data_IF_653559649731
#
_entry.id   IF_653559649731
#
_cell.length_a   1.000
_cell.length_b   1.000
_cell.length_c   1.000
_cell.angle_alpha   90.00
_cell.angle_beta   90.00
_cell.angle_gamma   90.00
#
_symmetry.space_group_name_H-M   'P 1'
#
loop_
_entity.id
_entity.type
_entity.pdbx_description
1 polymer ?
#
# COMPACT_ATOMS: atom_id res chain seq x y z
N UNK A 1 -3.09 -5.41 -18.97
CA UNK A 1 -1.74 -5.13 -18.32
C UNK A 1 -2.91 -4.25 -17.07
N UNK A 2 -2.52 -4.31 -16.23
CA UNK A 2 -2.80 -3.97 -14.55
C UNK A 2 -2.63 -2.19 -14.36
N UNK A 3 -3.41 -1.74 -14.08
CA UNK A 3 -2.87 -0.01 -13.67
C UNK A 3 -3.03 -0.37 -12.31
N UNK A 4 -1.88 0.14 -11.34
CA UNK A 4 -2.21 0.68 -10.45
C UNK A 4 -3.20 1.96 -9.96
N UNK A 5 -3.69 1.79 -9.02
CA UNK A 5 -4.26 3.39 -8.97
C UNK A 5 -3.74 4.11 -7.29
N UNK A 6 -3.93 5.14 -7.23
CA UNK A 6 -3.45 6.28 -6.70
C UNK A 6 -4.62 5.88 -5.80
N UNK A 7 -4.35 5.79 -3.95
CA UNK A 7 -5.29 5.94 -3.12
C UNK A 7 -5.23 7.22 -2.36
N UNK A 8 -6.57 7.61 -2.06
CA UNK A 8 -6.15 9.01 -1.80
C UNK A 8 -8.24 9.39 -1.11
N UNK A 9 -7.83 9.99 0.23
CA UNK A 9 -9.34 10.17 0.91
C UNK A 9 -9.98 8.96 0.57
N UNK A 10 -9.11 7.81 1.52
CA UNK A 10 -10.35 6.70 1.14
C UNK A 10 -11.29 5.84 -0.35
N UNK A 11 -10.09 6.37 -1.42
CA UNK A 11 -10.76 6.36 -2.28
C UNK A 11 -9.49 5.71 -3.61
N UNK A 12 -9.69 4.50 -4.54
CA UNK A 12 -8.88 4.44 -5.91
C UNK A 12 -9.27 5.34 -6.85
N UNK A 13 -8.38 5.42 -7.15
CA UNK A 13 -8.29 6.30 -8.66
C UNK A 13 -6.84 6.74 -9.34
N UNK A 14 -7.37 6.43 -10.85
CA UNK A 14 -6.45 6.88 -11.88
C UNK A 14 -5.92 8.38 -11.44
N UNK A 15 -4.21 8.74 -11.77
CA UNK A 15 -3.94 10.37 -11.65
C UNK A 15 -4.59 10.95 -12.57
N UNK A 16 -4.26 12.45 -11.78
CA UNK A 16 -4.97 13.36 -12.97
C UNK A 16 -5.05 13.14 -14.49
N UNK A 17 -3.81 13.03 -14.52
CA UNK A 17 -2.95 13.45 -16.04
C UNK A 17 -2.82 11.82 -17.04
N UNK A 18 -4.08 11.29 -15.83
CA UNK A 18 -3.72 9.84 -16.71
C UNK A 18 -2.42 9.49 -17.32
N UNK A 19 -1.19 9.86 -16.40
CA UNK A 19 -0.10 9.59 -16.84
C UNK A 19 0.59 8.30 -16.09
N UNK A 20 1.42 7.38 -16.61
CA UNK A 20 1.48 5.91 -16.10
C UNK A 20 3.28 5.66 -16.23
N UNK A 21 3.79 5.17 -15.35
CA UNK A 21 5.08 4.76 -15.63
C UNK A 21 5.35 2.92 -15.64
N UNK A 22 5.66 2.13 -17.04
CA UNK A 22 5.82 1.22 -16.60
C UNK A 22 6.40 0.68 -15.38
N UNK A 23 6.07 -0.44 -15.10
CA UNK A 23 6.48 -1.52 -13.95
C UNK A 23 6.95 -3.29 -14.05
N UNK A 24 8.14 -2.94 -14.19
CA UNK A 24 8.45 -4.27 -14.42
C UNK A 24 8.52 -5.19 -13.23
N UNK A 25 8.59 -6.80 -13.81
CA UNK A 25 9.18 -7.46 -13.26
C UNK A 25 10.14 -8.06 -12.62
N UNK A 26 11.29 -7.86 -12.22
CA UNK A 26 11.99 -8.18 -12.14
C UNK A 26 13.10 -9.36 -12.51
N UNK A 27 12.69 -10.10 -12.61
CA UNK A 27 12.33 -12.11 -12.87
C UNK A 27 12.57 -12.30 -14.42
N UNK A 28 11.50 -11.50 -14.96
CA UNK A 28 11.33 -11.57 -16.60
C UNK A 28 12.20 -10.42 -16.98
N UNK A 29 11.73 -9.52 -17.17
CA UNK A 29 12.19 -7.96 -17.29
C UNK A 29 10.93 -7.26 -18.29
N UNK A 30 9.93 -7.88 -17.94
CA UNK A 30 8.66 -7.78 -18.73
C UNK A 30 7.56 -6.94 -18.07
N UNK A 31 6.95 -5.97 -18.58
CA UNK A 31 5.92 -4.85 -17.80
C UNK A 31 4.76 -5.90 -17.35
N UNK A 32 4.74 -5.92 -16.29
CA UNK A 32 3.17 -6.54 -15.51
C UNK A 32 2.31 -5.41 -15.24
N UNK A 33 2.71 -4.54 -14.74
CA UNK A 33 1.92 -3.33 -14.63
C UNK A 33 2.24 -1.51 -14.68
N UNK A 34 0.92 -1.05 -14.86
CA UNK A 34 1.67 0.36 -14.98
C UNK A 34 1.30 1.48 -13.46
N UNK A 35 1.88 1.85 -13.02
CA UNK A 35 2.14 2.47 -12.20
C UNK A 35 1.68 4.41 -12.16
N UNK A 36 0.89 4.76 -11.41
CA UNK A 36 0.60 6.02 -11.79
C UNK A 36 1.63 7.30 -11.07
N UNK A 37 2.07 7.72 -12.47
CA UNK A 37 3.43 9.10 -12.32
C UNK A 37 2.26 10.45 -11.87
N UNK A 38 2.33 10.48 -10.88
CA UNK A 38 1.09 11.44 -10.10
C UNK A 38 1.67 12.93 -10.38
N UNK A 39 1.18 13.35 -10.72
CA UNK A 39 1.22 15.20 -10.70
C UNK A 39 1.28 15.91 -9.36
N UNK A 40 1.38 16.78 -9.40
CA UNK A 40 1.73 17.87 -8.18
C UNK A 40 0.28 18.03 -7.57
N UNK A 41 -0.71 18.26 -8.46
CA UNK A 41 -2.28 18.07 -8.32
C UNK A 41 -2.67 16.90 -7.00
N UNK A 42 -2.08 15.71 -7.74
CA UNK A 42 -2.70 14.30 -7.28
C UNK A 42 -2.05 14.45 -5.77
N UNK A 43 -0.96 15.56 -5.76
CA UNK A 43 0.19 15.22 -4.22
C UNK A 43 -0.76 16.05 -3.65
N UNK A 44 -1.23 17.75 -3.70
CA UNK A 44 -1.68 18.54 -2.99
C UNK A 44 -3.16 18.10 -2.56
N UNK A 45 -3.56 17.02 -3.67
CA UNK A 45 -5.07 16.69 -2.87
C UNK A 45 -4.87 15.37 -2.05
N UNK A 46 -3.74 14.53 -1.99
CA UNK A 46 -3.72 13.79 -0.86
C UNK A 46 -3.58 14.09 0.00
N UNK A 47 -2.63 15.66 0.52
CA UNK A 47 -1.87 16.54 1.47
C UNK A 47 -3.15 17.27 2.09
N UNK A 48 -4.00 17.59 1.27
CA UNK A 48 -5.36 18.15 2.02
C UNK A 48 -6.59 17.24 2.70
N UNK A 49 -6.04 15.62 2.32
CA UNK A 49 -7.25 14.86 2.84
C UNK A 49 -6.34 14.37 3.96
N UNK A 50 -5.06 14.72 3.85
CA UNK A 50 -4.56 13.39 5.26
C UNK A 50 -4.39 14.64 6.44
N UNK A 51 -4.47 16.50 5.80
CA UNK A 51 -4.81 17.06 6.94
C UNK A 51 -5.83 17.48 7.63
N UNK A 52 -6.91 17.12 6.31
CA UNK A 52 -8.39 17.30 7.19
C UNK A 52 -8.45 15.51 8.00
N UNK A 53 -8.49 14.56 7.38
CA UNK A 53 -8.36 13.94 8.50
C UNK A 53 -7.15 13.65 10.01
N UNK A 54 -6.08 14.06 9.77
CA UNK A 54 -5.56 14.76 11.06
C UNK A 54 -6.25 14.99 12.24
N UNK A 55 -6.88 16.23 11.74
CA UNK A 55 -8.20 16.93 12.87
C UNK A 55 -8.33 16.33 13.93
N UNK A 56 -9.45 14.92 13.34
CA UNK A 56 -10.07 14.33 14.12
C UNK A 56 -9.16 12.99 14.70
N UNK A 57 -8.58 12.51 13.50
CA UNK A 57 -7.10 11.13 14.29
C UNK A 57 -6.49 11.49 14.86
N UNK A 58 -6.03 12.28 15.49
CA UNK A 58 -4.76 13.30 16.35
C UNK A 58 -5.55 12.59 17.65
N UNK A 59 -7.00 13.03 17.81
CA UNK A 59 -7.64 13.46 18.86
C UNK A 59 -8.52 12.52 19.36
N UNK A 60 -8.74 10.98 18.26
CA UNK A 60 -8.97 9.62 18.46
C UNK A 60 -8.59 9.20 19.68
N UNK A 61 -8.91 8.22 20.68
CA UNK A 61 -8.31 8.00 21.77
C UNK A 61 -7.14 6.55 21.26
N UNK A 62 -6.11 6.51 21.88
CA UNK A 62 -5.14 5.69 21.48
C UNK A 62 -5.66 4.50 21.87
N UNK A 63 -6.45 3.99 22.67
CA UNK A 63 -7.49 2.73 22.43
C UNK A 63 -7.82 2.28 21.02
N UNK A 64 -8.78 2.97 20.31
CA UNK A 64 -9.63 2.91 19.53
C UNK A 64 -8.78 2.89 18.08
N UNK A 65 -7.36 3.56 18.27
CA UNK A 65 -6.35 3.60 17.58
C UNK A 65 -5.71 1.97 16.96
N UNK A 66 -5.35 1.90 18.52
CA UNK A 66 -4.91 0.65 18.40
C UNK A 66 -5.72 -0.73 18.02
N UNK A 67 -7.06 -0.32 18.22
CA UNK A 67 -7.77 -1.43 17.49
C UNK A 67 -7.76 -1.69 16.17
N UNK A 68 -8.10 -0.52 15.32
CA UNK A 68 -7.31 -0.14 13.87
C UNK A 68 -6.14 -0.92 13.25
N UNK A 69 -5.19 -0.38 14.43
CA UNK A 69 -3.86 -1.07 13.84
C UNK A 69 -3.54 -2.76 14.04
N UNK A 70 -4.07 -3.25 15.42
CA UNK A 70 -4.73 -4.90 15.42
C UNK A 70 -5.42 -5.26 14.03
N UNK A 71 -6.56 -4.33 13.67
CA UNK A 71 -7.35 -4.98 12.37
C UNK A 71 -6.25 -5.18 11.61
N UNK A 72 -5.61 -4.44 11.07
CA UNK A 72 -4.58 -3.92 10.14
C UNK A 72 -3.72 -5.35 9.94
N UNK A 73 -3.11 -5.64 10.75
CA UNK A 73 -2.37 -6.54 11.76
C UNK A 73 -3.21 -8.31 10.95
N UNK A 74 -4.23 -8.56 11.29
CA UNK A 74 -5.31 -9.37 11.45
C UNK A 74 -5.51 -9.35 9.62
N UNK A 75 -5.78 -8.04 9.02
CA UNK A 75 -5.80 -8.70 7.73
C UNK A 75 -4.39 -8.80 6.54
N UNK A 76 -3.82 -8.73 7.09
CA UNK A 76 -2.03 -8.74 6.71
C UNK A 76 -1.71 -10.44 6.55
N UNK A 77 -2.40 -10.68 7.75
CA UNK A 77 -2.10 -12.31 8.00
C UNK A 77 -3.29 -13.15 7.24
N UNK A 78 -4.30 -12.76 6.90
CA UNK A 78 -5.26 -13.11 6.53
C UNK A 78 -4.80 -13.31 4.98
N UNK A 79 -4.49 -12.64 4.49
CA UNK A 79 -4.08 -11.85 3.07
C UNK A 79 -2.74 -12.61 2.78
N UNK A 80 -1.76 -13.03 3.54
CA UNK A 80 -0.42 -13.13 3.68
C UNK A 80 0.09 -13.76 2.13
N UNK A 81 -0.34 -14.77 1.55
CA UNK A 81 0.19 -15.21 0.28
C UNK A 81 -0.37 -14.80 -0.74
N UNK A 82 -1.57 -13.22 -0.96
CA UNK A 82 -2.03 -12.54 -1.62
C UNK A 82 -0.42 -11.51 -1.82
N UNK A 83 -0.05 -10.82 -0.22
CA UNK A 83 0.89 -9.92 -0.99
C UNK A 83 2.39 -10.61 -0.71
N UNK A 84 2.13 -11.88 -0.36
CA UNK A 84 3.79 -12.28 -0.29
C UNK A 84 3.88 -12.37 -1.91
N UNK A 85 2.91 -13.10 -2.57
CA UNK A 85 3.31 -12.95 -4.56
C UNK A 85 3.45 -11.78 -4.84
N UNK A 86 2.36 -10.44 -4.24
CA UNK A 86 2.32 -9.21 -5.06
C UNK A 86 4.17 -8.67 -4.48
N UNK A 87 4.80 -8.66 -3.44
CA UNK A 87 6.05 -8.64 -2.71
C UNK A 87 6.90 -9.09 -3.84
N UNK A 88 7.04 -10.75 -4.09
CA UNK A 88 7.91 -11.29 -4.90
C UNK A 88 7.91 -10.30 -6.62
N UNK A 89 6.92 -10.50 -6.91
CA UNK A 89 6.62 -9.95 -8.84
C UNK A 89 7.37 -8.69 -8.56
N UNK A 90 6.68 -7.81 -7.56
CA UNK A 90 7.24 -6.34 -8.14
C UNK A 90 8.87 -6.13 -7.56
N UNK A 91 9.68 -6.68 -6.73
CA UNK A 91 11.00 -6.70 -6.05
C UNK A 91 12.05 -7.95 -6.62
N UNK A 92 11.15 -8.75 -7.02
CA UNK A 92 12.08 -10.16 -7.49
C UNK A 92 12.28 -10.88 -6.63
N UNK A 93 12.60 -10.66 -5.44
CA UNK A 93 12.87 -11.95 -4.14
C UNK A 93 12.04 -13.23 -4.22
N UNK A 94 12.55 -14.23 -4.14
CA UNK A 94 11.71 -15.63 -3.97
C UNK A 94 10.46 -15.49 -2.54
N UNK A 95 9.52 -15.70 -3.63
CA UNK A 95 7.96 -15.86 -2.56
C UNK A 95 8.30 -16.50 -1.37
N UNK A 96 8.82 -17.70 -1.13
CA UNK A 96 9.67 -18.00 0.01
C UNK A 96 9.52 -16.76 1.23
N UNK A 97 10.31 -16.38 0.36
CA UNK A 97 11.70 -14.99 1.60
C UNK A 97 10.48 -13.50 1.79
N UNK A 98 9.74 -13.47 1.09
CA UNK A 98 8.54 -12.76 1.49
C UNK A 98 7.41 -13.02 2.26
N UNK A 99 7.28 -14.62 1.84
CA UNK A 99 6.36 -15.14 2.76
C UNK A 99 6.76 -15.10 4.36
N UNK A 100 7.85 -15.42 4.01
CA UNK A 100 8.60 -15.85 5.82
C UNK A 100 8.77 -14.56 6.79
N UNK A 101 9.41 -13.82 6.22
CA UNK A 101 10.19 -12.58 6.53
C UNK A 101 9.01 -11.31 6.10
N UNK A 102 8.92 -10.83 5.16
CA UNK A 102 7.98 -9.28 5.02
C UNK A 102 6.86 -9.25 5.58
N UNK A 103 6.17 -10.37 5.03
CA UNK A 103 4.38 -9.94 5.35
C UNK A 103 4.04 -10.34 6.66
N UNK A 104 5.11 -11.21 7.65
CA UNK A 104 5.01 -11.86 8.80
C UNK A 104 5.56 -10.19 9.73
N UNK A 105 6.55 -9.40 8.47
CA UNK A 105 7.58 -8.37 9.83
C UNK A 105 6.38 -7.14 9.59
N UNK A 106 5.96 -6.82 8.59
CA UNK A 106 4.67 -6.23 8.37
C UNK A 106 3.76 -6.28 9.20
N UNK A 107 2.86 -7.07 9.57
CA UNK A 107 2.14 -7.65 10.56
C UNK A 107 2.50 -7.09 11.48
N UNK A 108 3.74 -8.09 12.19
CA UNK A 108 4.08 -7.72 13.44
C UNK A 108 4.92 -6.46 14.25
N UNK A 109 4.43 -5.27 12.57
CA UNK A 109 4.66 -3.61 12.92
C UNK A 109 3.24 -3.08 13.33
N UNK A 110 2.51 -3.04 12.45
CA UNK A 110 1.15 -3.30 13.39
C UNK A 110 0.36 -3.40 14.42
N UNK A 111 0.85 -4.70 14.61
CA UNK A 111 0.92 -5.35 15.93
C UNK A 111 1.18 -4.64 17.46
N UNK A 112 2.40 -4.41 17.04
CA UNK A 112 3.25 -3.53 18.14
C UNK A 112 2.92 -1.74 17.70
N UNK A 113 3.08 -1.64 17.07
CA UNK A 113 2.51 0.11 17.56
C UNK A 113 0.83 0.18 18.01
#
# INVERSE_FOLDING_TARGET
>A
MQKIENYIDGKLGAPIDNNYLDNFNPATGEIYSLIPDSHINDVNQAVQAAEKAFQEWSVTPALERSKILLKISEFIERDLEKFASAESIDNGKPVSLARTVDIPRASSNFRFF
#
